data_IF_379213928502
#
_entry.id   IF_379213928502
#
_cell.length_a   1.000
_cell.length_b   1.000
_cell.length_c   1.000
_cell.angle_alpha   90.00
_cell.angle_beta   90.00
_cell.angle_gamma   90.00
#
_symmetry.space_group_name_H-M   'P 1'
#
loop_
_entity.id
_entity.type
_entity.pdbx_description
1 polymer ?
#
# COMPACT_ATOMS: atom_id res chain seq x y z
N UNK A 1 25.05 -8.42 -5.40
CA UNK A 1 24.25 -7.34 -6.16
C UNK A 1 25.02 -6.52 -7.39
N UNK A 2 24.97 -6.72 -8.10
CA UNK A 2 25.53 -5.56 -8.75
C UNK A 2 24.96 -4.13 -9.11
N UNK A 3 25.76 -3.46 -9.43
CA UNK A 3 25.35 -2.09 -8.88
C UNK A 3 25.12 -1.11 -10.02
N UNK A 4 24.02 -0.18 -9.21
CA UNK A 4 22.85 0.55 -10.46
C UNK A 4 23.95 0.99 -11.13
N UNK A 5 23.66 1.58 -12.53
CA UNK A 5 24.54 2.79 -13.18
C UNK A 5 23.61 3.92 -13.34
N UNK A 6 24.50 4.68 -13.44
CA UNK A 6 23.86 5.96 -12.96
C UNK A 6 22.75 6.58 -14.17
N UNK A 7 22.48 6.11 -15.32
CA UNK A 7 21.95 6.26 -16.50
C UNK A 7 20.05 5.60 -15.89
N UNK A 8 20.56 4.23 -15.20
CA UNK A 8 19.00 3.42 -14.52
C UNK A 8 18.50 4.02 -13.27
N UNK A 9 19.57 4.44 -12.38
CA UNK A 9 19.28 5.48 -11.56
C UNK A 9 18.00 7.00 -12.11
N UNK A 10 18.61 7.26 -12.99
CA UNK A 10 18.03 8.79 -13.10
C UNK A 10 16.29 8.39 -13.69
N UNK A 11 16.45 7.46 -14.28
CA UNK A 11 15.17 6.36 -15.03
C UNK A 11 14.62 6.12 -13.63
N UNK A 12 15.04 5.53 -13.05
CA UNK A 12 13.82 5.27 -11.49
C UNK A 12 13.68 6.63 -10.36
N UNK A 13 14.58 7.66 -10.30
CA UNK A 13 13.79 8.60 -9.73
C UNK A 13 12.65 9.37 -10.45
N UNK A 14 13.06 9.59 -12.13
CA UNK A 14 12.08 10.00 -12.82
C UNK A 14 10.81 9.02 -13.37
N UNK A 15 10.89 8.04 -12.92
CA UNK A 15 9.59 7.12 -12.47
C UNK A 15 9.13 7.55 -11.29
N UNK A 16 9.65 7.40 -10.25
CA UNK A 16 9.35 7.28 -8.41
C UNK A 16 8.81 9.03 -8.83
N UNK A 17 9.09 9.66 -8.90
CA UNK A 17 8.54 11.45 -9.26
C UNK A 17 7.10 11.39 -10.28
N UNK A 18 6.81 10.25 -10.95
CA UNK A 18 5.76 10.14 -11.34
C UNK A 18 5.77 10.81 -12.84
N UNK A 19 7.09 10.88 -13.53
CA UNK A 19 7.14 11.41 -15.04
C UNK A 19 6.68 9.36 -15.88
N UNK A 20 6.18 10.32 -16.88
CA UNK A 20 6.05 8.71 -18.51
C UNK A 20 7.38 8.39 -18.02
N UNK A 21 7.27 6.66 -17.79
CA UNK A 21 8.46 6.15 -18.49
C UNK A 21 9.24 6.57 -19.96
N UNK A 22 8.68 6.91 -20.52
CA UNK A 22 9.35 7.34 -21.82
C UNK A 22 10.03 8.60 -21.54
N UNK A 23 9.12 9.54 -20.60
CA UNK A 23 9.92 11.09 -20.03
C UNK A 23 11.07 10.76 -19.79
N UNK A 24 10.86 9.66 -18.44
CA UNK A 24 11.91 9.06 -17.58
C UNK A 24 13.58 8.90 -18.18
N UNK A 25 12.84 8.07 -19.24
CA UNK A 25 14.17 7.62 -20.38
C UNK A 25 14.89 8.49 -21.20
N UNK A 26 13.81 9.84 -21.10
CA UNK A 26 14.44 11.26 -22.08
C UNK A 26 15.27 11.88 -20.74
N UNK A 27 14.80 11.89 -19.78
CA UNK A 27 15.93 12.43 -18.59
C UNK A 27 16.92 11.91 -18.40
N UNK A 28 16.81 10.86 -18.41
CA UNK A 28 18.12 9.64 -17.98
C UNK A 28 19.26 9.78 -19.23
N UNK A 29 18.76 10.40 -20.49
CA UNK A 29 20.10 10.78 -21.51
C UNK A 29 19.76 9.13 -22.51
N UNK A 30 18.95 8.22 -22.76
CA UNK A 30 18.90 7.42 -23.24
C UNK A 30 18.61 8.01 -25.20
N UNK A 31 19.00 7.29 -25.81
CA UNK A 31 19.04 7.50 -27.66
C UNK A 31 17.82 7.13 -27.88
N UNK A 32 17.02 6.74 -27.38
CA UNK A 32 15.69 5.67 -28.11
C UNK A 32 14.73 5.96 -27.12
N UNK A 33 14.44 6.66 -26.13
CA UNK A 33 13.76 6.54 -25.34
C UNK A 33 12.05 5.75 -25.06
N UNK A 34 11.48 5.67 -26.08
CA UNK A 34 10.61 4.84 -26.28
C UNK A 34 10.98 3.31 -26.40
N UNK A 35 11.78 2.85 -26.83
CA UNK A 35 12.28 1.71 -26.48
C UNK A 35 12.97 1.12 -25.59
N UNK A 36 14.27 1.76 -25.10
CA UNK A 36 14.68 2.17 -23.89
C UNK A 36 13.63 1.72 -22.42
N UNK A 37 12.86 2.72 -22.60
CA UNK A 37 11.96 2.91 -21.21
C UNK A 37 11.47 1.33 -21.21
N UNK A 38 10.85 0.68 -22.09
CA UNK A 38 10.13 -0.83 -22.66
C UNK A 38 11.06 -2.07 -21.77
N UNK A 39 12.13 -2.13 -22.24
CA UNK A 39 13.58 -2.54 -21.47
C UNK A 39 13.90 -2.20 -20.58
N UNK A 40 13.85 -1.34 -20.08
CA UNK A 40 14.23 -0.71 -18.40
C UNK A 40 13.20 -1.31 -17.49
N UNK A 41 11.63 -1.11 -17.79
CA UNK A 41 10.72 -1.59 -16.86
C UNK A 41 10.84 -3.48 -17.18
N UNK A 42 11.10 -4.17 -17.81
CA UNK A 42 11.94 -5.22 -17.94
C UNK A 42 13.44 -5.54 -17.32
N UNK A 43 13.95 -4.80 -16.89
CA UNK A 43 14.79 -4.79 -16.25
C UNK A 43 15.30 -5.67 -14.70
N UNK A 44 15.58 -6.41 -14.51
CA UNK A 44 15.17 -7.12 -12.85
C UNK A 44 15.56 -6.36 -12.13
N UNK A 45 16.95 -5.12 -12.49
CA UNK A 45 17.25 -4.75 -11.25
C UNK A 45 16.52 -3.62 -11.26
N UNK A 46 16.17 -2.84 -12.36
CA UNK A 46 14.81 -1.95 -12.43
C UNK A 46 13.69 -1.88 -11.50
N UNK A 47 13.07 -2.92 -12.02
CA UNK A 47 11.77 -3.61 -11.13
C UNK A 47 12.33 -4.10 -9.58
N UNK A 48 13.41 -4.05 -9.35
CA UNK A 48 13.48 -4.76 -7.91
C UNK A 48 13.51 -3.45 -7.14
N UNK A 49 14.23 -2.22 -7.62
CA UNK A 49 14.10 -1.26 -6.98
C UNK A 49 12.63 0.02 -7.09
N UNK A 50 12.40 -0.30 -7.85
CA UNK A 50 10.65 0.22 -8.35
C UNK A 50 9.41 -0.72 -7.46
N UNK A 51 9.65 -1.51 -7.24
CA UNK A 51 9.15 -3.10 -6.53
C UNK A 51 9.32 -2.39 -4.94
N UNK A 52 10.58 -2.06 -4.43
CA UNK A 52 10.96 -1.77 -3.50
C UNK A 52 10.55 -0.37 -2.90
N UNK A 53 10.11 0.38 -4.18
CA UNK A 53 9.65 2.27 -3.40
C UNK A 53 8.09 2.02 -3.58
N UNK A 54 7.94 0.46 -3.49
CA UNK A 54 5.98 0.56 -3.70
C UNK A 54 5.00 0.61 -5.10
N UNK A 55 6.29 0.78 -6.20
CA UNK A 55 5.77 0.96 -7.90
C UNK A 55 5.59 -0.51 -8.34
N UNK A 56 4.54 -0.75 -8.66
CA UNK A 56 4.02 -2.22 -9.33
C UNK A 56 3.61 -1.79 -10.74
N UNK A 57 4.99 -2.60 -11.56
CA UNK A 57 4.88 -2.88 -13.01
C UNK A 57 3.96 -3.85 -13.66
N UNK A 58 2.81 -4.03 -12.90
CA UNK A 58 1.92 -4.86 -13.74
C UNK A 58 0.70 -4.04 -14.23
N UNK A 59 0.53 -2.75 -14.08
CA UNK A 59 -0.09 -1.17 -14.64
C UNK A 59 0.41 -0.87 -15.86
N UNK A 60 1.16 -1.12 -16.61
CA UNK A 60 2.25 -0.01 -17.38
C UNK A 60 1.40 -0.57 -18.98
N UNK A 61 0.23 -1.32 -19.23
CA UNK A 61 -0.04 -1.16 -20.60
C UNK A 61 -1.77 -0.39 -20.90
N UNK A 62 -1.43 0.48 -19.76
CA UNK A 62 -3.05 1.55 -20.09
C UNK A 62 -3.20 3.22 -18.87
N UNK A 63 -1.73 3.43 -19.38
CA UNK A 63 -1.78 4.52 -18.04
C UNK A 63 -2.39 5.96 -18.77
N UNK A 64 -3.77 6.07 -19.00
CA UNK A 64 -4.14 7.53 -18.99
C UNK A 64 -3.97 8.04 -17.43
N UNK A 65 -3.48 9.09 -17.82
CA UNK A 65 -2.93 9.87 -16.55
C UNK A 65 -4.53 10.47 -15.34
N UNK A 66 -6.13 9.96 -15.54
CA UNK A 66 -6.57 9.74 -14.95
C UNK A 66 -7.17 8.78 -13.95
N UNK A 67 -6.15 8.00 -14.13
CA UNK A 67 -6.44 6.63 -12.93
C UNK A 67 -5.48 6.79 -11.94
N UNK A 68 -4.19 7.57 -12.01
CA UNK A 68 -3.54 7.50 -10.80
C UNK A 68 -3.93 8.55 -10.18
N UNK A 69 -4.95 9.21 -9.69
CA UNK A 69 -6.05 9.84 -9.22
C UNK A 69 -6.74 8.51 -8.20
N UNK A 70 -7.40 7.89 -8.84
CA UNK A 70 -8.16 6.59 -8.83
C UNK A 70 -7.32 5.32 -7.42
N UNK A 71 -6.66 5.05 -7.62
CA UNK A 71 -5.51 3.91 -6.84
C UNK A 71 -5.41 4.71 -5.45
N UNK A 72 -5.32 5.77 -5.09
CA UNK A 72 -5.41 6.22 -3.32
C UNK A 72 -6.95 6.16 -3.14
N UNK A 73 -7.96 5.89 -3.99
CA UNK A 73 -9.28 5.61 -3.46
C UNK A 73 -9.52 3.72 -3.04
N UNK A 74 -8.94 3.23 -2.87
CA UNK A 74 -8.94 1.75 -2.07
C UNK A 74 -8.12 1.20 -1.18
N UNK A 75 -8.21 2.54 -0.30
CA UNK A 75 -7.43 2.37 0.89
C UNK A 75 -9.15 2.78 1.90
N UNK A 76 -9.71 0.93 2.31
CA UNK A 76 -10.55 0.73 3.47
C UNK A 76 -10.47 1.98 4.23
N UNK A 77 -10.89 2.89 4.24
CA UNK A 77 -10.73 4.14 5.49
C UNK A 77 -12.10 3.99 6.36
N UNK A 78 -12.53 3.33 7.65
CA UNK A 78 -13.44 3.46 8.08
C UNK A 78 -12.90 4.56 9.03
N UNK A 79 -14.59 4.98 9.68
CA UNK A 79 -14.17 6.32 10.44
C UNK A 79 -14.77 5.88 11.87
N UNK A 80 -14.65 6.33 13.02
CA UNK A 80 -15.02 5.75 14.08
C UNK A 80 -15.87 5.34 14.55
N UNK A 81 -17.14 6.08 13.88
CA UNK A 81 -18.39 5.50 14.18
C UNK A 81 -18.91 4.62 13.42
N UNK A 82 -18.62 3.90 12.44
CA UNK A 82 -18.28 2.74 11.37
C UNK A 82 -17.66 1.07 12.54
N UNK A 83 -16.68 1.77 12.97
CA UNK A 83 -15.67 1.17 14.01
C UNK A 83 -17.03 0.78 15.23
N UNK A 84 -17.25 1.93 15.92
CA UNK A 84 -18.46 1.61 17.11
C UNK A 84 -19.83 0.77 16.61
N UNK A 85 -20.52 0.82 15.31
CA UNK A 85 -21.41 -0.45 14.59
C UNK A 85 -20.96 -1.33 14.65
N UNK A 86 -19.86 -1.34 14.12
CA UNK A 86 -19.52 -2.78 13.82
C UNK A 86 -19.39 -3.59 15.75
N UNK A 87 -18.56 -2.49 16.47
CA UNK A 87 -18.49 -3.50 17.48
C UNK A 87 -20.19 -3.58 18.31
N UNK A 88 -20.88 -2.87 18.03
CA UNK A 88 -22.15 -2.81 18.72
C UNK A 88 -23.47 -3.80 17.88
N UNK A 89 -22.81 -4.16 16.76
CA UNK A 89 -23.78 -4.64 15.84
C UNK A 89 -23.53 -6.41 15.21
N UNK A 90 -21.86 -6.55 15.65
CA UNK A 90 -21.41 -8.03 15.14
C UNK A 90 -21.30 -8.61 16.54
N UNK A 91 -21.83 -10.38 16.23
CA UNK A 91 -21.54 -11.13 17.19
C UNK A 91 -20.41 -11.34 17.74
N UNK A 92 -19.56 -10.97 17.65
CA UNK A 92 -17.64 -11.45 17.74
C UNK A 92 -17.06 -9.78 17.28
N UNK A 93 -16.95 -8.98 17.71
CA UNK A 93 -16.29 -7.67 17.48
C UNK A 93 -14.73 -7.84 17.61
N UNK A 94 -14.18 -8.89 18.19
CA UNK A 94 -12.98 -9.30 18.35
C UNK A 94 -12.35 -9.86 17.19
N UNK A 95 -13.09 -10.64 17.26
CA UNK A 95 -12.30 -11.50 15.48
C UNK A 95 -12.40 -10.33 14.41
N UNK A 96 -13.62 -9.51 14.35
CA UNK A 96 -13.60 -8.49 13.03
C UNK A 96 -12.49 -7.65 13.43
N UNK A 97 -12.70 -7.24 13.38
CA UNK A 97 -11.32 -5.83 14.28
C UNK A 97 -10.00 -6.59 14.06
N UNK A 98 -9.77 -7.99 14.61
CA UNK A 98 -8.44 -8.52 14.33
C UNK A 98 -8.16 -9.11 12.79
N UNK A 99 -9.48 -8.65 11.42
CA UNK A 99 -9.45 -9.30 10.12
C UNK A 99 -9.29 -8.34 9.38
N UNK A 100 -9.82 -7.18 10.35
CA UNK A 100 -9.39 -5.41 9.46
C UNK A 100 -7.53 -5.41 9.63
N UNK A 101 -7.67 -5.28 11.23
CA UNK A 101 -6.13 -5.57 11.09
C UNK A 101 -4.86 -6.34 10.34
N UNK A 102 -5.34 -7.06 9.78
CA UNK A 102 -4.12 -8.23 9.09
C UNK A 102 -4.95 -8.10 7.48
N UNK A 103 -5.32 -6.75 7.28
CA UNK A 103 -5.59 -6.54 6.16
C UNK A 103 -4.94 -5.64 5.72
N UNK A 104 -4.47 -5.77 4.47
CA UNK A 104 -3.65 -4.96 3.74
C UNK A 104 -4.25 -3.79 2.62
N UNK A 105 -5.06 -3.98 2.55
CA UNK A 105 -6.23 -2.91 2.02
C UNK A 105 -6.76 -1.72 2.74
N UNK A 106 -6.19 -2.05 4.24
CA UNK A 106 -6.85 -0.89 5.33
C UNK A 106 -5.58 -0.10 5.37
N UNK A 107 -5.94 1.04 5.17
CA UNK A 107 -5.06 1.90 5.91
C UNK A 107 -4.36 2.29 7.38
N UNK A 108 -2.97 2.30 7.60
CA UNK A 108 -2.49 2.19 9.04
C UNK A 108 -3.10 3.39 10.03
N UNK A 109 -3.57 4.00 9.57
CA UNK A 109 -4.10 5.32 10.49
C UNK A 109 -5.39 4.52 11.33
N UNK A 110 -6.39 4.29 9.93
CA UNK A 110 -7.36 3.27 10.63
C UNK A 110 -6.90 1.90 11.60
N UNK A 111 -6.00 0.95 10.85
CA UNK A 111 -5.30 -0.14 11.52
C UNK A 111 -5.04 0.19 12.83
N UNK A 112 -4.43 1.72 13.43
CA UNK A 112 -3.96 1.65 14.86
C UNK A 112 -5.22 2.27 15.50
N UNK A 113 -6.10 3.13 14.76
CA UNK A 113 -7.29 3.23 15.90
C UNK A 113 -8.24 1.72 16.15
N UNK A 114 -8.47 1.13 14.95
CA UNK A 114 -8.46 -0.31 15.49
C UNK A 114 -7.99 -1.18 16.52
N UNK A 115 -6.90 -0.91 16.63
CA UNK A 115 -5.91 -1.82 17.56
C UNK A 115 -5.91 -0.74 18.83
N UNK A 116 -6.19 0.46 18.89
CA UNK A 116 -6.60 1.24 20.02
C UNK A 116 -8.16 0.59 20.70
N UNK A 117 -9.02 0.35 20.11
CA UNK A 117 -10.14 0.02 20.34
C UNK A 117 -10.43 -1.53 20.28
N UNK A 118 -9.31 -2.30 20.55
CA UNK A 118 -8.82 -3.68 20.17
C UNK A 118 -8.54 -4.00 22.05
N UNK A 119 -7.41 -3.20 22.29
CA UNK A 119 -6.91 -2.91 23.63
C UNK A 119 -8.06 -3.57 25.02
N UNK A 120 -9.05 -2.52 25.19
CA UNK A 120 -10.35 -3.31 26.18
C UNK A 120 -10.63 -4.74 25.91
N UNK A 121 -10.69 -5.17 24.68
CA UNK A 121 -11.34 -6.65 24.42
C UNK A 121 -9.98 -7.35 25.11
N UNK A 122 -8.76 -7.34 25.34
CA UNK A 122 -7.36 -8.33 25.79
C UNK A 122 -7.45 -7.52 27.26
N UNK A 123 -7.44 -6.16 27.74
CA UNK A 123 -7.06 -6.21 29.28
C UNK A 123 -8.75 -5.41 29.79
N UNK A 124 -9.72 -5.82 29.66
CA UNK A 124 -10.66 -5.93 30.30
C UNK A 124 -10.53 -7.42 31.23
N UNK A 125 -10.87 -6.64 32.56
CA UNK A 125 -10.62 -7.61 33.85
C UNK A 125 -12.05 -8.32 33.25
N UNK A 126 -11.75 -9.43 33.80
CA UNK A 126 -12.41 -10.80 33.09
C UNK A 126 -13.34 -10.53 34.70
N UNK A 127 -14.87 -10.73 34.38
CA UNK A 127 -15.76 -10.37 35.51
C UNK A 127 -15.26 -11.44 36.63
N UNK A 128 -15.35 -11.50 37.74
CA UNK A 128 -15.03 -12.20 38.83
C UNK A 128 -15.67 -13.17 38.88
N UNK A 129 -14.92 -14.43 38.44
CA UNK A 129 -16.17 -15.77 38.78
C UNK A 129 -17.26 -16.07 39.98
N UNK A 130 -18.24 -15.41 39.65
CA UNK A 130 -19.08 -15.85 40.71
C UNK A 130 -19.06 -17.27 41.05
N UNK A 131 -18.32 -17.44 42.15
CA UNK A 131 -18.58 -18.82 42.30
C UNK A 131 -19.95 -18.75 43.21
N UNK A 132 -21.11 -19.72 42.92
CA UNK A 132 -22.18 -19.81 43.41
C UNK A 132 -22.15 -20.50 44.22
N UNK A 133 -21.92 -20.35 45.78
CA UNK A 133 -21.87 -21.32 46.96
C UNK A 133 -22.90 -21.32 47.13
#
# INVERSE_FOLDING_TARGET
MRRLTGKKRSFIDGVLEGLKPIESAKLAGYAYPRQSSRYLLQDSQVQFYLKRAGYSVDNIEGIDAEKVKDFKNKLIILTDEQISKIIQNSNDPKLFLIQFLNNDLVDKETQVRIAAKLLPFYHAKKPPIKRFV
#
